data_IF_529728302371
#
_entry.id   IF_529728302371
#
_cell.length_a   1.000
_cell.length_b   1.000
_cell.length_c   1.000
_cell.angle_alpha   90.00
_cell.angle_beta   90.00
_cell.angle_gamma   90.00
#
_symmetry.space_group_name_H-M   'P 1'
#
loop_
_entity.id
_entity.type
_entity.pdbx_description
1 polymer ?
#
# COMPACT_ATOMS: atom_id res chain seq x y z
N UNK A 1 -22.60 -21.61 33.13
CA UNK A 1 -22.78 -20.50 31.97
C UNK A 1 -22.15 -19.78 31.85
N UNK A 2 -20.69 -19.19 32.64
CA UNK A 2 -19.61 -18.72 32.29
C UNK A 2 -18.40 -19.34 30.93
N UNK A 3 -18.46 -20.75 31.38
CA UNK A 3 -17.21 -21.27 30.64
C UNK A 3 -17.52 -21.10 28.97
N UNK A 4 -18.90 -21.47 28.77
CA UNK A 4 -19.35 -21.88 27.22
C UNK A 4 -19.24 -20.10 26.51
N UNK A 5 -19.35 -19.09 27.59
CA UNK A 5 -19.33 -17.69 27.17
C UNK A 5 -18.22 -17.59 26.61
N UNK A 6 -17.30 -18.02 27.87
CA UNK A 6 -15.92 -17.31 27.42
C UNK A 6 -15.12 -18.44 26.03
N UNK A 7 -15.25 -19.59 26.15
CA UNK A 7 -15.21 -20.50 24.78
C UNK A 7 -15.66 -19.44 23.59
N UNK A 8 -16.89 -19.12 23.64
CA UNK A 8 -17.41 -18.19 22.60
C UNK A 8 -16.89 -16.92 22.64
N UNK A 9 -16.43 -16.47 23.34
CA UNK A 9 -15.28 -14.94 23.26
C UNK A 9 -14.00 -15.57 22.56
N UNK A 10 -13.25 -16.38 23.24
CA UNK A 10 -11.68 -16.54 22.46
C UNK A 10 -12.20 -16.93 21.32
N UNK A 11 -13.16 -18.00 20.61
CA UNK A 11 -13.46 -18.41 19.25
C UNK A 11 -13.51 -16.95 18.32
N UNK A 12 -14.66 -16.11 19.16
CA UNK A 12 -14.88 -14.46 18.32
C UNK A 12 -13.44 -13.93 18.07
N UNK A 13 -12.42 -13.73 19.36
CA UNK A 13 -11.64 -13.00 19.23
C UNK A 13 -10.13 -13.82 18.10
N UNK A 14 -9.98 -14.93 18.25
CA UNK A 14 -9.16 -15.42 17.40
C UNK A 14 -9.85 -15.63 15.70
N UNK A 15 -10.74 -15.50 15.74
CA UNK A 15 -11.32 -15.15 13.80
C UNK A 15 -10.59 -13.88 13.24
N UNK A 16 -11.22 -13.26 14.82
CA UNK A 16 -11.12 -11.64 14.43
C UNK A 16 -9.06 -11.55 14.19
N UNK A 17 -8.69 -12.13 15.03
CA UNK A 17 -7.15 -11.60 14.70
C UNK A 17 -6.70 -12.49 13.37
N UNK A 18 -7.04 -12.98 13.13
CA UNK A 18 -6.99 -13.99 11.66
C UNK A 18 -7.05 -13.50 11.17
N UNK A 19 -8.42 -13.09 10.62
CA UNK A 19 -9.10 -12.51 9.69
C UNK A 19 -8.12 -10.89 9.69
N UNK A 20 -7.75 -10.32 10.40
CA UNK A 20 -6.94 -9.05 10.53
C UNK A 20 -5.41 -9.49 9.68
N UNK A 21 -4.61 -10.74 10.15
CA UNK A 21 -3.61 -11.22 9.79
C UNK A 21 -3.88 -11.54 8.31
N UNK A 22 -5.31 -12.08 7.94
CA UNK A 22 -4.93 -12.61 6.54
C UNK A 22 -5.37 -10.97 5.57
N UNK A 23 -5.96 -10.12 6.46
CA UNK A 23 -6.41 -8.56 5.14
C UNK A 23 -4.65 -8.16 5.17
N UNK A 24 -4.10 -8.53 5.90
CA UNK A 24 -2.62 -7.64 6.16
C UNK A 24 -1.78 -8.54 4.97
N UNK A 25 -1.64 -9.76 5.21
CA UNK A 25 -1.33 -10.34 4.21
C UNK A 25 -1.55 -10.46 2.97
N UNK A 26 -2.96 -10.21 2.23
CA UNK A 26 -3.47 -10.41 0.82
C UNK A 26 -2.96 -8.66 0.44
N UNK A 27 -2.81 -7.76 1.40
CA UNK A 27 -2.57 -6.22 1.03
C UNK A 27 -0.79 -6.31 1.02
N UNK A 28 -0.02 -7.05 1.89
CA UNK A 28 1.09 -7.16 1.26
C UNK A 28 1.66 -7.79 -0.18
N UNK A 29 1.03 -9.03 -0.25
CA UNK A 29 1.21 -9.74 -2.00
C UNK A 29 0.51 -8.89 -3.05
N UNK A 30 -0.52 -7.76 -2.11
CA UNK A 30 -0.91 -7.58 -3.86
C UNK A 30 0.04 -6.16 -4.35
N UNK A 31 0.49 -5.41 -3.15
CA UNK A 31 1.88 -4.58 -3.33
C UNK A 31 2.84 -4.99 -4.33
N UNK A 32 3.30 -6.08 -3.58
CA UNK A 32 4.63 -7.36 -4.39
C UNK A 32 3.92 -7.46 -5.53
N UNK A 33 2.90 -8.19 -5.90
CA UNK A 33 2.35 -7.84 -7.28
C UNK A 33 2.52 -7.00 -8.27
N UNK A 34 1.51 -6.24 -7.69
CA UNK A 34 1.93 -4.19 -8.33
C UNK A 34 3.26 -4.03 -8.73
N UNK A 35 4.28 -4.23 -7.98
CA UNK A 35 5.37 -3.83 -8.19
C UNK A 35 6.11 -4.61 -9.49
N UNK A 36 6.28 -6.12 -9.22
CA UNK A 36 6.76 -6.99 -9.98
C UNK A 36 5.82 -6.40 -11.14
N UNK A 37 4.92 -6.72 -11.26
CA UNK A 37 4.28 -6.02 -12.27
C UNK A 37 4.40 -4.90 -13.21
N UNK A 38 4.79 -3.72 -13.11
CA UNK A 38 5.14 -2.64 -12.85
C UNK A 38 6.77 -1.52 -13.36
N UNK A 39 7.57 -2.38 -12.00
CA UNK A 39 8.44 -1.91 -11.89
C UNK A 39 10.01 -3.07 -11.89
N UNK A 40 10.96 -3.29 -12.80
CA UNK A 40 12.17 -3.48 -12.60
C UNK A 40 13.30 -3.74 -11.23
N UNK A 41 13.80 -3.94 -11.11
CA UNK A 41 14.47 -3.94 -10.08
C UNK A 41 15.76 -3.13 -10.36
N UNK A 42 16.50 -3.44 -11.42
CA UNK A 42 17.73 -2.76 -12.42
C UNK A 42 16.87 -1.34 -13.07
N UNK A 43 16.09 -1.01 -13.10
CA UNK A 43 15.88 0.27 -13.82
C UNK A 43 14.94 1.52 -13.05
N UNK A 44 15.38 2.66 -13.56
CA UNK A 44 15.30 3.76 -13.10
C UNK A 44 13.97 4.11 -14.08
N UNK A 45 12.63 4.88 -12.88
CA UNK A 45 11.66 4.98 -13.80
C UNK A 45 11.13 6.57 -13.46
N UNK A 46 11.13 7.29 -14.53
CA UNK A 46 10.47 8.54 -14.68
C UNK A 46 9.14 8.95 -14.07
N UNK A 47 8.80 10.49 -13.29
CA UNK A 47 7.52 10.29 -12.41
C UNK A 47 6.15 9.70 -13.57
N UNK A 48 6.34 10.31 -14.56
CA UNK A 48 5.23 10.03 -15.70
C UNK A 48 5.23 8.42 -16.24
N UNK A 49 6.13 7.45 -15.85
CA UNK A 49 6.07 6.23 -15.98
C UNK A 49 5.31 5.50 -14.79
N UNK A 50 6.13 6.16 -13.70
CA UNK A 50 5.13 5.71 -12.19
C UNK A 50 3.47 6.34 -12.25
N UNK A 51 3.32 7.66 -12.56
CA UNK A 51 2.23 7.90 -12.34
C UNK A 51 1.41 7.02 -13.24
N UNK A 52 1.86 6.43 -14.37
CA UNK A 52 0.81 6.01 -15.79
C UNK A 52 0.51 4.58 -14.45
N UNK A 53 1.70 3.78 -13.93
CA UNK A 53 1.43 2.38 -13.43
C UNK A 53 -0.09 2.44 -12.42
N UNK A 54 -0.10 3.72 -11.94
CA UNK A 54 -1.40 4.45 -10.95
C UNK A 54 -2.55 4.88 -11.64
N UNK A 55 -2.54 4.99 -12.96
CA UNK A 55 -3.44 4.93 -14.01
C UNK A 55 -3.60 6.62 -13.91
N UNK A 56 -2.47 7.39 -13.30
CA UNK A 56 -2.83 8.68 -13.00
C UNK A 56 -1.76 9.26 -14.41
N UNK A 57 -2.26 10.56 -14.51
CA UNK A 57 -0.98 11.67 -15.38
C UNK A 57 -0.38 12.09 -14.19
N UNK A 58 1.07 12.46 -14.48
CA UNK A 58 1.79 13.28 -13.55
C UNK A 58 1.49 13.88 -12.71
N UNK A 59 0.13 15.53 -13.39
CA UNK A 59 -0.23 16.06 -12.17
C UNK A 59 -1.25 15.93 -11.40
N UNK A 60 -1.68 14.58 -11.48
CA UNK A 60 -2.91 14.21 -10.93
C UNK A 60 -2.30 13.52 -9.34
N UNK A 61 -1.13 12.63 -10.44
CA UNK A 61 -0.15 11.63 -8.88
C UNK A 61 0.22 12.45 -7.90
N UNK A 62 0.88 13.63 -8.40
CA UNK A 62 1.73 14.49 -7.54
C UNK A 62 0.71 15.21 -6.55
N UNK A 63 -0.73 15.73 -7.56
CA UNK A 63 -1.47 16.16 -6.34
C UNK A 63 -2.19 14.71 -5.40
N UNK A 64 -2.26 13.71 -5.47
CA UNK A 64 -2.22 12.94 -4.71
C UNK A 64 -1.07 12.72 -3.74
N UNK A 65 -0.31 12.86 -3.76
CA UNK A 65 1.22 12.83 -3.00
C UNK A 65 0.93 13.50 -2.17
N UNK A 66 1.11 15.28 -2.63
CA UNK A 66 0.50 16.29 -1.74
C UNK A 66 -0.77 16.03 -0.80
N UNK A 67 -1.74 15.37 -1.04
CA UNK A 67 -2.45 15.27 0.03
C UNK A 67 -2.40 14.28 1.00
N UNK A 68 -1.84 13.18 0.69
CA UNK A 68 -1.10 12.07 1.39
C UNK A 68 -0.06 12.55 1.92
N UNK A 69 0.49 13.54 2.41
CA UNK A 69 1.82 13.86 2.73
C UNK A 69 1.05 15.10 3.77
N UNK A 70 -0.15 16.07 3.04
CA UNK A 70 -0.77 16.87 4.07
C UNK A 70 -1.53 16.26 4.80
N UNK A 71 -1.75 14.99 4.91
CA UNK A 71 -2.28 14.71 6.03
C UNK A 71 -1.72 13.48 6.74
N UNK A 72 -0.78 13.71 6.65
CA UNK A 72 0.45 12.52 7.13
C UNK A 72 0.07 11.24 7.05
N UNK A 73 -0.32 10.32 6.03
CA UNK A 73 -0.75 9.38 5.87
C UNK A 73 0.26 8.38 4.90
N UNK A 74 1.34 9.31 4.00
CA UNK A 74 2.37 9.09 3.37
C UNK A 74 3.41 10.03 3.17
N UNK A 75 5.01 9.81 3.03
CA UNK A 75 5.52 10.80 2.72
C UNK A 75 6.26 10.26 1.51
N UNK A 76 6.48 10.83 0.46
CA UNK A 76 7.28 10.99 -0.66
C UNK A 76 8.54 10.92 -0.32
N UNK A 77 9.69 10.64 -0.73
CA UNK A 77 11.18 11.15 -0.09
C UNK A 77 11.51 11.67 -1.90
N UNK A 78 11.24 10.79 -2.87
CA UNK A 78 11.66 10.88 -4.06
C UNK A 78 10.43 11.67 -4.83
N UNK A 79 10.58 13.22 -4.18
CA UNK A 79 9.51 13.89 -5.20
C UNK A 79 10.31 14.81 -6.22
N UNK A 80 11.38 14.99 -6.45
CA UNK A 80 12.36 15.66 -7.51
C UNK A 80 12.93 15.32 -8.47
N UNK A 81 12.53 13.96 -8.73
CA UNK A 81 12.96 13.03 -10.00
C UNK A 81 13.94 12.53 -9.69
N UNK A 82 14.32 11.23 -10.14
CA UNK A 82 15.63 10.23 -10.07
C UNK A 82 15.43 8.93 -9.65
N UNK A 83 14.57 8.69 -8.83
CA UNK A 83 14.31 6.74 -8.47
C UNK A 83 13.40 6.42 -7.98
N UNK A 84 12.97 5.85 -9.06
CA UNK A 84 11.26 5.17 -8.27
C UNK A 84 11.51 3.81 -8.15
N UNK A 85 12.42 3.26 -8.15
CA UNK A 85 12.39 1.73 -8.07
C UNK A 85 14.04 1.03 -7.85
N UNK A 86 15.15 1.96 -7.94
CA UNK A 86 16.44 1.29 -7.94
C UNK A 86 16.89 0.70 -6.26
N UNK A 87 16.19 1.85 -5.50
CA UNK A 87 16.59 1.82 -4.17
C UNK A 87 15.59 0.71 -3.65
N UNK A 88 16.10 0.75 -2.32
CA UNK A 88 15.26 -0.29 -1.45
C UNK A 88 14.04 0.73 -0.50
N UNK A 89 13.94 2.08 -0.84
CA UNK A 89 13.32 2.73 0.19
C UNK A 89 12.04 3.09 -1.45
N UNK A 90 12.53 3.32 -2.16
CA UNK A 90 11.12 3.76 -3.21
C UNK A 90 10.64 2.50 -3.47
N UNK A 91 11.35 1.27 -3.99
CA UNK A 91 10.28 -0.15 -3.87
C UNK A 91 10.01 0.12 -2.45
N UNK A 92 9.72 0.72 -1.50
CA UNK A 92 8.86 0.30 -0.30
C UNK A 92 7.75 1.22 -0.09
N UNK A 93 8.00 2.68 -0.75
CA UNK A 93 7.32 3.91 -0.73
C UNK A 93 6.09 3.29 -1.86
N UNK A 94 6.52 2.74 -2.78
CA UNK A 94 5.57 2.15 -4.06
C UNK A 94 4.56 1.28 -3.14
N UNK A 95 5.14 0.13 -2.55
CA UNK A 95 4.52 -0.95 -2.13
C UNK A 95 3.34 -0.35 -0.93
N UNK A 96 4.18 0.35 -0.12
CA UNK A 96 3.23 1.11 1.21
C UNK A 96 2.18 2.17 0.45
N UNK A 97 2.26 2.86 -0.61
CA UNK A 97 1.23 3.25 -1.23
C UNK A 97 0.15 2.81 -2.23
N UNK A 98 0.72 1.25 -2.75
CA UNK A 98 -0.59 0.53 -3.17
C UNK A 98 -0.88 -0.32 -1.91
N UNK A 99 -0.72 -0.20 -1.06
CA UNK A 99 -1.30 -0.83 0.43
C UNK A 99 -2.06 0.11 0.73
N UNK A 100 -1.84 1.69 1.03
CA UNK A 100 -2.68 2.70 1.51
C UNK A 100 -3.94 2.69 0.81
N UNK A 101 -4.05 2.93 -0.96
CA UNK A 101 -4.95 3.02 -1.66
C UNK A 101 -6.13 1.67 -1.70
N UNK A 102 -5.70 0.69 -1.81
CA UNK A 102 -5.93 -0.92 -1.57
C UNK A 102 -6.84 -0.41 -0.37
N UNK A 103 -6.65 -0.03 0.79
CA UNK A 103 -7.67 0.08 2.18
C UNK A 103 -8.67 0.96 1.70
N UNK A 104 -8.85 1.66 1.11
CA UNK A 104 -9.64 2.99 0.75
C UNK A 104 -10.63 2.20 0.28
N UNK A 105 -10.76 1.48 -0.92
CA UNK A 105 -11.63 0.48 -1.77
C UNK A 105 -12.83 -0.14 -1.09
N UNK A 106 -12.95 0.35 0.16
CA UNK A 106 -14.32 0.22 1.39
C UNK A 106 -15.11 0.95 1.17
N UNK A 107 -15.19 2.42 1.07
CA UNK A 107 -16.06 2.77 0.82
C UNK A 107 -16.64 3.25 -0.31
N UNK A 108 -16.72 2.59 -1.13
CA UNK A 108 -17.37 2.38 -2.36
C UNK A 108 -18.48 1.62 -2.52
#
# INVERSE_FOLDING_TARGET
>A
MNEIAAICAAAVFTAAMLTIAVRRLISILRADKFHRAHFAVDRIYPLAEVAAAFRLDERHFLTLMDVLEHHRYFTFFNRRGVTLVKDYYSSYELKRLVRLLAVKKKFA
#
